data_IF_392395240274
#
_entry.id   IF_392395240274
#
_cell.length_a   1.000
_cell.length_b   1.000
_cell.length_c   1.000
_cell.angle_alpha   90.00
_cell.angle_beta   90.00
_cell.angle_gamma   90.00
#
_symmetry.space_group_name_H-M   'P 1'
#
loop_
_entity.id
_entity.type
_entity.pdbx_description
1 polymer ?
#
# COMPACT_ATOMS: atom_id res chain seq x y z
N UNK A 1 -79.11 -52.59 -56.91
CA UNK A 1 -78.22 -52.01 -57.01
C UNK A 1 -78.48 -50.76 -58.02
N UNK A 2 -78.47 -49.32 -58.00
CA UNK A 2 -78.84 -48.38 -58.88
C UNK A 2 -77.64 -48.59 -60.07
N UNK A 3 -77.93 -48.85 -61.59
CA UNK A 3 -76.82 -48.77 -62.43
C UNK A 3 -77.13 -47.03 -63.08
N UNK A 4 -76.17 -46.59 -62.70
CA UNK A 4 -75.80 -45.30 -63.30
C UNK A 4 -75.31 -44.82 -64.18
N UNK A 5 -75.16 -44.71 -65.19
CA UNK A 5 -73.88 -44.66 -66.39
C UNK A 5 -73.00 -43.32 -66.60
N UNK A 6 -73.76 -42.15 -66.55
CA UNK A 6 -73.15 -40.89 -66.34
C UNK A 6 -72.50 -40.47 -65.60
N UNK A 7 -72.40 -41.45 -63.91
CA UNK A 7 -71.68 -40.55 -62.63
C UNK A 7 -71.12 -41.82 -62.17
N UNK A 8 -69.92 -42.32 -62.91
CA UNK A 8 -69.03 -43.86 -62.46
C UNK A 8 -68.51 -43.61 -60.88
N UNK A 9 -69.81 -43.78 -59.41
CA UNK A 9 -69.36 -43.56 -58.40
C UNK A 9 -68.24 -44.12 -58.24
N UNK A 10 -67.80 -45.31 -58.47
CA UNK A 10 -66.69 -46.55 -58.33
C UNK A 10 -65.35 -46.01 -58.94
N UNK A 11 -65.41 -45.08 -60.27
CA UNK A 11 -64.42 -44.51 -60.62
C UNK A 11 -63.78 -43.49 -59.56
N UNK A 12 -64.77 -42.31 -59.80
CA UNK A 12 -64.70 -40.96 -58.19
C UNK A 12 -64.06 -41.86 -57.24
N UNK A 13 -64.69 -42.78 -56.76
CA UNK A 13 -63.99 -43.10 -55.21
C UNK A 13 -62.53 -43.74 -55.81
N UNK A 14 -62.18 -44.66 -56.76
CA UNK A 14 -60.55 -44.54 -56.89
C UNK A 14 -59.92 -43.63 -57.02
N UNK A 15 -60.04 -42.26 -58.06
CA UNK A 15 -59.61 -41.15 -58.02
C UNK A 15 -59.46 -40.03 -57.20
N UNK A 16 -60.29 -40.15 -56.22
CA UNK A 16 -59.97 -39.82 -54.82
C UNK A 16 -59.29 -40.38 -54.07
N UNK A 17 -59.03 -42.08 -54.05
CA UNK A 17 -57.83 -42.39 -53.51
C UNK A 17 -56.59 -42.38 -53.76
N UNK A 18 -56.86 -42.25 -55.53
CA UNK A 18 -55.39 -41.66 -55.82
C UNK A 18 -54.88 -40.25 -55.88
N UNK A 19 -55.22 -39.77 -55.53
CA UNK A 19 -54.96 -38.14 -54.97
C UNK A 19 -54.54 -38.29 -53.39
N UNK A 20 -55.07 -38.70 -52.67
CA UNK A 20 -55.16 -39.12 -51.36
C UNK A 20 -53.24 -40.12 -51.32
N UNK A 21 -53.41 -40.49 -51.94
CA UNK A 21 -51.79 -41.44 -52.56
C UNK A 21 -50.76 -40.55 -52.85
N UNK A 22 -51.34 -39.48 -53.96
CA UNK A 22 -50.54 -38.35 -54.42
C UNK A 22 -50.07 -37.44 -53.67
N UNK A 23 -51.04 -37.05 -52.75
CA UNK A 23 -50.74 -36.10 -51.83
C UNK A 23 -49.79 -36.86 -50.53
N UNK A 24 -50.11 -37.66 -50.00
CA UNK A 24 -48.94 -38.70 -49.27
C UNK A 24 -47.36 -39.24 -49.88
N UNK A 25 -46.92 -39.20 -51.09
CA UNK A 25 -46.27 -39.45 -51.87
C UNK A 25 -45.11 -37.82 -51.73
N UNK A 26 -46.02 -37.05 -52.20
CA UNK A 26 -45.26 -35.73 -52.25
C UNK A 26 -44.94 -35.31 -50.85
N UNK A 27 -45.79 -34.70 -50.04
CA UNK A 27 -45.11 -34.81 -48.64
C UNK A 27 -43.87 -35.68 -48.12
N UNK A 28 -43.67 -37.10 -48.38
CA UNK A 28 -42.78 -38.05 -48.12
C UNK A 28 -41.67 -37.01 -49.28
N UNK A 29 -41.99 -36.97 -50.08
CA UNK A 29 -40.32 -36.24 -51.12
C UNK A 29 -40.59 -35.23 -50.75
N UNK A 30 -41.34 -34.31 -50.13
CA UNK A 30 -40.99 -33.37 -49.79
C UNK A 30 -39.73 -33.19 -48.14
N UNK A 31 -40.31 -34.22 -47.35
CA UNK A 31 -39.38 -35.01 -46.74
C UNK A 31 -38.33 -35.59 -46.56
N UNK A 32 -38.04 -36.17 -47.38
CA UNK A 32 -36.76 -37.09 -48.28
C UNK A 32 -35.98 -35.74 -48.24
N UNK A 33 -36.42 -34.57 -49.71
CA UNK A 33 -35.72 -33.95 -49.70
C UNK A 33 -35.26 -33.21 -48.64
N UNK A 34 -35.93 -32.13 -47.77
CA UNK A 34 -35.25 -31.49 -46.76
C UNK A 34 -34.62 -32.12 -46.03
N UNK A 35 -34.98 -33.40 -45.23
CA UNK A 35 -34.58 -34.17 -44.37
C UNK A 35 -35.06 -33.77 -43.08
N UNK A 36 -35.92 -32.64 -43.16
CA UNK A 36 -37.07 -32.75 -41.63
C UNK A 36 -38.03 -33.05 -42.07
N UNK A 37 -38.52 -33.97 -40.68
CA UNK A 37 -39.83 -34.38 -40.52
C UNK A 37 -41.30 -33.43 -40.36
N UNK A 38 -41.05 -31.93 -39.90
CA UNK A 38 -41.82 -31.09 -40.02
C UNK A 38 -41.30 -29.95 -40.94
N UNK A 39 -42.07 -29.76 -41.90
CA UNK A 39 -41.79 -28.79 -42.73
C UNK A 39 -42.61 -27.72 -43.02
N UNK A 40 -43.73 -27.63 -42.37
CA UNK A 40 -44.45 -26.71 -42.46
C UNK A 40 -45.76 -26.36 -41.57
N UNK A 41 -46.30 -25.41 -40.60
CA UNK A 41 -47.73 -25.58 -39.22
C UNK A 41 -48.74 -26.71 -39.57
N UNK A 42 -48.67 -27.02 -41.15
CA UNK A 42 -49.95 -28.00 -41.17
C UNK A 42 -49.34 -29.26 -40.58
N UNK A 43 -48.10 -30.13 -40.67
CA UNK A 43 -47.27 -30.96 -40.27
C UNK A 43 -47.86 -31.55 -38.95
N UNK A 44 -47.55 -30.25 -38.06
CA UNK A 44 -47.07 -30.46 -36.49
C UNK A 44 -47.15 -28.61 -36.01
N UNK A 45 -48.35 -27.63 -35.92
CA UNK A 45 -47.63 -26.67 -34.87
C UNK A 45 -47.44 -26.57 -33.73
N UNK A 46 -47.70 -27.61 -33.23
CA UNK A 46 -46.95 -27.79 -31.76
C UNK A 46 -45.46 -28.17 -31.43
N UNK A 47 -45.21 -28.84 -32.46
CA UNK A 47 -43.60 -29.30 -32.93
C UNK A 47 -43.12 -28.34 -33.55
N UNK A 48 -43.43 -27.54 -34.45
CA UNK A 48 -42.99 -26.19 -35.20
C UNK A 48 -42.33 -25.81 -34.23
N UNK A 49 -42.88 -24.83 -33.50
CA UNK A 49 -43.28 -23.78 -32.25
C UNK A 49 -42.43 -24.11 -31.29
N UNK A 50 -41.92 -25.51 -30.89
CA UNK A 50 -40.89 -26.16 -29.93
C UNK A 50 -39.07 -25.33 -30.66
N UNK A 51 -39.70 -26.40 -32.22
CA UNK A 51 -38.31 -26.08 -33.32
C UNK A 51 -37.57 -25.24 -33.25
N UNK A 52 -38.78 -24.03 -33.46
CA UNK A 52 -38.36 -22.56 -33.83
C UNK A 52 -38.13 -22.04 -32.80
N UNK A 53 -38.39 -22.21 -30.91
CA UNK A 53 -37.91 -22.07 -29.86
C UNK A 53 -36.46 -22.49 -29.62
N UNK A 54 -36.12 -23.91 -29.87
CA UNK A 54 -34.70 -23.95 -29.99
C UNK A 54 -34.16 -23.57 -30.94
N UNK A 55 -34.39 -23.29 -31.81
CA UNK A 55 -33.30 -22.72 -33.08
C UNK A 55 -33.33 -20.98 -32.76
N UNK A 56 -34.22 -20.63 -32.12
CA UNK A 56 -34.03 -19.33 -31.77
C UNK A 56 -32.98 -19.19 -30.32
N UNK A 57 -32.87 -20.82 -29.15
CA UNK A 57 -31.83 -20.86 -28.30
C UNK A 57 -30.71 -20.92 -28.80
N UNK A 58 -30.77 -21.70 -30.04
CA UNK A 58 -29.08 -21.72 -30.31
C UNK A 58 -28.64 -21.54 -31.01
N UNK A 59 -29.41 -19.96 -31.99
CA UNK A 59 -29.38 -18.76 -32.22
C UNK A 59 -28.11 -17.71 -31.04
N UNK A 60 -28.90 -17.82 -29.89
CA UNK A 60 -28.89 -16.87 -28.79
C UNK A 60 -27.18 -17.14 -28.35
N UNK A 61 -27.35 -18.82 -27.94
CA UNK A 61 -26.04 -19.64 -27.25
C UNK A 61 -25.04 -19.25 -28.13
N UNK A 62 -24.97 -19.11 -29.63
CA UNK A 62 -24.31 -19.13 -30.22
C UNK A 62 -23.64 -17.62 -30.90
N UNK A 63 -24.42 -16.67 -30.66
CA UNK A 63 -24.15 -15.61 -30.21
C UNK A 63 -23.31 -15.21 -28.58
N UNK A 64 -24.16 -15.65 -28.02
CA UNK A 64 -23.33 -15.57 -26.47
C UNK A 64 -21.86 -16.22 -26.41
N UNK A 65 -21.35 -17.34 -26.89
CA UNK A 65 -20.09 -17.62 -27.31
C UNK A 65 -18.88 -17.04 -27.40
N UNK A 66 -19.51 -16.07 -29.01
CA UNK A 66 -18.41 -14.80 -29.59
C UNK A 66 -19.07 -13.84 -28.63
N UNK A 67 -19.92 -13.49 -27.81
CA UNK A 67 -19.53 -12.20 -26.53
C UNK A 67 -18.61 -12.70 -25.54
N UNK A 68 -18.71 -13.92 -25.08
CA UNK A 68 -18.13 -14.69 -24.22
C UNK A 68 -16.66 -14.48 -24.85
N UNK A 69 -16.11 -14.96 -26.17
CA UNK A 69 -14.78 -14.49 -26.36
C UNK A 69 -14.03 -13.41 -26.87
N UNK A 70 -15.14 -12.28 -26.46
CA UNK A 70 -14.75 -11.22 -26.78
C UNK A 70 -14.41 -10.42 -25.15
N UNK A 71 -15.03 -10.99 -24.16
CA UNK A 71 -14.85 -10.96 -22.91
C UNK A 71 -13.56 -11.68 -22.11
N UNK A 72 -13.33 -12.92 -22.89
CA UNK A 72 -12.12 -13.48 -22.71
C UNK A 72 -10.77 -12.57 -23.15
N UNK A 73 -11.14 -12.13 -24.34
CA UNK A 73 -10.10 -11.32 -25.08
C UNK A 73 -9.72 -9.80 -24.85
N UNK A 74 -10.51 -9.25 -24.00
CA UNK A 74 -10.97 -7.91 -23.41
C UNK A 74 -9.49 -8.31 -22.24
N UNK A 75 -9.69 -9.46 -21.18
CA UNK A 75 -9.49 -9.74 -19.75
C UNK A 75 -8.30 -9.60 -20.46
N UNK A 76 -7.36 -10.89 -21.68
CA UNK A 76 -5.98 -10.82 -21.82
C UNK A 76 -5.79 -9.98 -22.12
N UNK A 77 -5.84 -9.13 -22.56
CA UNK A 77 -5.28 -7.53 -22.82
C UNK A 77 -5.46 -6.72 -21.56
N UNK A 78 -6.25 -6.81 -20.75
CA UNK A 78 -5.82 -5.73 -19.52
C UNK A 78 -5.07 -7.07 -18.52
N UNK A 79 -4.54 -8.18 -18.53
CA UNK A 79 -3.80 -8.82 -17.63
C UNK A 79 -2.51 -9.09 -18.58
N UNK A 80 -2.58 -8.59 -19.76
CA UNK A 80 -0.77 -8.52 -20.63
C UNK A 80 -0.04 -7.31 -20.06
N UNK A 81 -1.27 -6.12 -20.03
CA UNK A 81 -0.35 -4.98 -19.66
C UNK A 81 -0.46 -4.79 -17.70
N UNK A 82 -1.25 -5.59 -17.05
CA UNK A 82 -0.70 -5.50 -15.63
C UNK A 82 0.30 -6.57 -15.65
N UNK A 83 0.56 -7.55 -16.50
CA UNK A 83 2.06 -8.23 -16.20
C UNK A 83 3.03 -7.29 -16.34
N UNK A 84 2.76 -6.43 -17.80
CA UNK A 84 3.87 -5.32 -17.74
C UNK A 84 4.18 -4.21 -16.49
N UNK A 85 3.10 -3.98 -16.13
CA UNK A 85 2.89 -3.04 -15.22
C UNK A 85 3.91 -4.11 -13.76
N UNK A 86 3.49 -4.99 -13.38
CA UNK A 86 4.33 -5.93 -12.37
C UNK A 86 5.65 -5.76 -12.44
N UNK A 87 6.08 -6.17 -13.99
CA UNK A 87 7.61 -6.31 -14.01
C UNK A 87 8.15 -4.94 -14.21
N UNK A 88 7.47 -3.97 -14.30
CA UNK A 88 8.53 -2.39 -14.07
C UNK A 88 8.40 -1.69 -12.28
N UNK A 89 7.17 -2.27 -11.59
CA UNK A 89 7.23 -2.15 -10.37
C UNK A 89 8.07 -3.06 -9.27
N UNK A 90 8.48 -4.38 -10.07
CA UNK A 90 9.56 -5.38 -9.83
C UNK A 90 11.05 -4.34 -9.73
N UNK A 91 11.16 -3.70 -10.97
CA UNK A 91 12.19 -3.59 -11.29
C UNK A 91 12.54 -2.11 -10.39
N UNK A 92 11.42 -0.85 -10.30
CA UNK A 92 11.47 0.31 -9.39
C UNK A 92 12.04 -0.89 -7.79
N UNK A 93 11.26 -1.59 -7.68
CA UNK A 93 11.54 -2.55 -6.42
C UNK A 93 13.25 -2.27 -6.45
N UNK A 94 14.09 -3.22 -7.77
CA UNK A 94 15.12 -3.58 -7.32
C UNK A 94 16.06 -1.74 -7.48
N UNK A 95 15.72 -1.06 -7.80
CA UNK A 95 16.46 0.19 -8.03
C UNK A 95 15.95 0.73 -6.52
N UNK A 96 15.29 0.65 -5.79
CA UNK A 96 14.80 1.14 -4.48
C UNK A 96 15.73 0.44 -3.28
N UNK A 97 16.26 -0.48 -3.50
CA UNK A 97 16.72 -1.75 -2.90
C UNK A 97 18.17 -0.87 -2.78
N UNK A 98 18.63 -0.91 -4.50
CA UNK A 98 20.01 -0.27 -4.63
C UNK A 98 20.66 0.80 -4.06
N UNK A 99 19.21 1.84 -4.07
CA UNK A 99 19.80 3.11 -3.97
C UNK A 99 19.94 3.67 -2.49
N UNK A 100 18.83 2.60 -1.49
CA UNK A 100 19.03 2.98 -0.23
C UNK A 100 20.54 2.13 0.19
N UNK A 101 21.30 1.56 -0.23
CA UNK A 101 22.32 1.13 0.14
C UNK A 101 23.50 2.50 0.31
N UNK A 102 24.68 2.43 1.17
CA UNK A 102 24.93 3.65 1.45
C UNK A 102 26.18 3.50 0.95
N UNK A 103 26.59 2.86 -0.18
CA UNK A 103 27.80 3.11 -0.82
C UNK A 103 27.67 3.37 -2.37
N UNK A 104 26.07 3.88 -3.07
CA UNK A 104 25.73 4.70 -3.79
C UNK A 104 25.91 6.04 -3.50
N UNK A 105 26.53 6.98 -4.22
CA UNK A 105 26.99 8.33 -4.28
C UNK A 105 25.33 9.27 -4.60
N UNK A 106 25.63 10.44 -3.86
CA UNK A 106 24.46 11.65 -4.05
C UNK A 106 23.85 11.21 -5.87
N UNK A 107 25.35 11.63 -6.98
CA UNK A 107 24.53 11.38 -8.31
C UNK A 107 24.26 10.35 -8.50
N UNK A 108 24.67 9.02 -8.22
CA UNK A 108 23.97 7.77 -8.43
C UNK A 108 22.99 7.39 -8.17
N UNK A 109 22.35 8.00 -6.91
CA UNK A 109 20.74 7.73 -6.40
C UNK A 109 20.33 8.85 -7.14
N UNK A 110 20.44 9.95 -8.04
CA UNK A 110 19.70 10.74 -8.73
C UNK A 110 19.95 10.28 -10.14
N UNK A 111 21.08 9.26 -10.55
CA UNK A 111 20.74 8.67 -11.89
C UNK A 111 19.47 7.26 -11.75
N UNK A 112 19.39 6.99 -10.25
CA UNK A 112 18.59 6.03 -10.19
C UNK A 112 17.44 6.04 -10.22
N UNK A 113 17.02 7.73 -9.32
CA UNK A 113 15.92 8.24 -9.94
C UNK A 113 15.70 8.96 -10.92
N UNK A 114 16.17 8.92 -12.05
CA UNK A 114 15.78 9.15 -13.14
C UNK A 114 15.15 8.10 -14.29
N UNK A 115 15.93 6.99 -13.56
CA UNK A 115 15.57 5.46 -14.11
C UNK A 115 14.36 4.94 -13.51
N UNK A 116 13.82 5.43 -12.21
CA UNK A 116 12.57 5.62 -11.55
C UNK A 116 11.42 6.01 -12.38
N UNK A 117 11.91 7.80 -12.42
CA UNK A 117 10.83 8.41 -13.53
C UNK A 117 10.75 7.85 -14.65
N UNK A 118 11.46 7.50 -15.65
CA UNK A 118 10.78 6.95 -16.47
C UNK A 118 9.98 5.58 -16.54
N UNK A 119 9.94 4.67 -15.51
CA UNK A 119 9.53 3.70 -15.65
C UNK A 119 8.39 3.98 -14.91
N UNK A 120 8.19 4.96 -14.01
CA UNK A 120 7.12 5.46 -13.30
C UNK A 120 6.08 6.10 -14.28
N UNK A 121 6.60 6.92 -15.55
CA UNK A 121 5.86 7.41 -16.61
C UNK A 121 5.61 6.32 -17.64
N UNK A 122 6.35 5.26 -17.49
CA UNK A 122 5.59 3.89 -18.51
C UNK A 122 4.28 3.21 -17.79
N UNK A 123 4.65 3.59 -16.44
CA UNK A 123 3.24 2.86 -15.82
C UNK A 123 2.13 3.79 -15.97
N UNK A 124 2.35 4.69 -16.21
CA UNK A 124 0.84 5.78 -16.71
C UNK A 124 0.65 6.07 -18.22
N UNK A 125 1.84 5.43 -18.96
CA UNK A 125 1.59 5.08 -20.45
C UNK A 125 0.72 3.65 -20.76
N UNK A 126 0.99 2.89 -19.71
CA UNK A 126 0.69 1.21 -20.00
C UNK A 126 -1.23 1.64 -19.87
N UNK A 127 -1.21 2.27 -18.54
CA UNK A 127 -2.84 2.51 -18.14
C UNK A 127 -3.86 3.53 -18.70
N UNK A 128 -3.24 4.64 -20.05
CA UNK A 128 -4.08 4.78 -20.57
C UNK A 128 -4.16 4.62 -21.91
N UNK A 129 -2.44 3.60 -22.21
CA UNK A 129 -2.94 3.87 -23.40
C UNK A 129 -3.31 1.83 -24.07
N UNK A 130 -3.25 1.34 -22.72
CA UNK A 130 -4.42 0.21 -22.49
C UNK A 130 -5.51 0.40 -23.25
N UNK A 131 -6.47 -0.44 -24.73
CA UNK A 131 -7.41 -0.40 -25.28
C UNK A 131 -7.83 -1.40 -25.65
N UNK A 132 -9.12 -1.64 -25.62
CA UNK A 132 -9.88 -2.94 -26.42
C UNK A 132 -11.57 -2.54 -27.28
N UNK A 133 -11.09 -2.21 -28.61
CA UNK A 133 -11.73 -1.84 -29.40
C UNK A 133 -12.32 -0.64 -28.79
N UNK A 134 -11.26 0.31 -28.76
CA UNK A 134 -11.24 1.59 -29.00
C UNK A 134 -11.78 2.29 -27.11
N UNK A 135 -11.99 1.68 -26.32
CA UNK A 135 -12.54 1.71 -24.78
C UNK A 135 -10.92 1.69 -24.18
N UNK A 136 -10.89 2.21 -23.22
CA UNK A 136 -9.76 2.34 -22.41
C UNK A 136 -9.86 1.59 -21.08
N UNK A 137 -8.94 0.30 -20.87
CA UNK A 137 -9.06 -0.46 -19.78
C UNK A 137 -8.79 -0.20 -18.34
N UNK A 138 -7.96 0.53 -18.00
CA UNK A 138 -7.02 0.56 -17.23
C UNK A 138 -6.71 1.78 -16.65
N UNK A 139 -7.48 3.22 -17.22
CA UNK A 139 -7.29 4.32 -16.68
C UNK A 139 -8.15 5.27 -16.12
N UNK A 140 -9.87 4.10 -15.69
CA UNK A 140 -10.66 4.35 -14.70
C UNK A 140 -11.42 4.82 -15.39
N UNK A 141 -12.13 4.81 -16.63
CA UNK A 141 -12.80 5.45 -17.43
C UNK A 141 -13.97 4.57 -17.64
N UNK A 142 -13.35 3.30 -17.63
CA UNK A 142 -13.90 1.81 -18.06
C UNK A 142 -15.13 1.42 -17.41
N UNK A 143 -15.10 1.85 -15.96
CA UNK A 143 -16.56 1.66 -15.34
C UNK A 143 -16.73 0.02 -15.41
N UNK A 144 -17.74 -0.58 -16.26
CA UNK A 144 -18.02 -1.83 -15.90
C UNK A 144 -18.66 -1.78 -17.41
N UNK A 145 -18.10 -3.15 -17.86
CA UNK A 145 -18.61 -3.92 -18.97
C UNK A 145 -19.37 -5.38 -18.29
N UNK A 146 -20.79 -5.54 -19.49
CA UNK A 146 -21.23 -6.29 -19.25
C UNK A 146 -21.67 -7.30 -20.45
N UNK A 147 -21.11 -8.49 -20.36
CA UNK A 147 -21.53 -9.57 -21.25
C UNK A 147 -21.97 -10.22 -21.51
N UNK A 148 -23.37 -10.35 -22.36
CA UNK A 148 -24.60 -11.12 -22.08
C UNK A 148 -24.06 -12.58 -23.25
N UNK A 149 -24.29 -13.57 -22.03
CA UNK A 149 -23.26 -15.17 -22.57
C UNK A 149 -24.44 -16.18 -22.14
N UNK A 150 -25.51 -15.71 -22.34
CA UNK A 150 -26.82 -16.32 -22.46
C UNK A 150 -27.86 -16.15 -23.45
N UNK A 151 -29.09 -17.02 -24.03
CA UNK A 151 -29.69 -16.48 -24.77
C UNK A 151 -31.49 -16.06 -24.32
N UNK A 152 -31.28 -15.78 -22.93
CA UNK A 152 -32.29 -15.21 -21.96
C UNK A 152 -32.01 -13.44 -21.49
N UNK A 153 -32.50 -12.74 -21.63
CA UNK A 153 -32.09 -11.64 -20.87
C UNK A 153 -31.65 -11.58 -19.76
N UNK A 154 -30.71 -10.87 -19.37
CA UNK A 154 -30.16 -10.50 -17.95
C UNK A 154 -29.03 -11.97 -17.47
N UNK A 155 -28.81 -12.84 -18.78
CA UNK A 155 -27.81 -13.73 -18.34
C UNK A 155 -26.42 -13.45 -18.52
N UNK A 156 -25.80 -12.18 -18.08
CA UNK A 156 -24.99 -11.73 -18.19
C UNK A 156 -23.53 -11.76 -16.89
N UNK A 157 -22.24 -11.52 -17.39
CA UNK A 157 -21.14 -11.40 -16.49
C UNK A 157 -20.88 -10.12 -16.26
N UNK A 158 -20.83 -9.27 -15.34
CA UNK A 158 -19.88 -7.84 -15.26
C UNK A 158 -18.99 -8.12 -15.01
N UNK A 159 -17.56 -7.60 -16.19
CA UNK A 159 -16.12 -7.52 -15.62
C UNK A 159 -15.94 -5.62 -15.06
N UNK A 160 -15.63 -5.84 -14.51
CA UNK A 160 -14.87 -3.89 -13.75
C UNK A 160 -13.57 -4.15 -14.19
N UNK A 161 -12.94 -3.02 -14.30
CA UNK A 161 -11.11 -3.00 -13.99
C UNK A 161 -11.23 -1.70 -12.34
N UNK A 162 -10.21 -1.18 -12.16
CA UNK A 162 -9.76 -0.27 -11.35
C UNK A 162 -8.83 0.53 -11.91
N UNK A 163 -8.22 1.65 -11.26
CA UNK A 163 -7.94 2.55 -11.83
C UNK A 163 -6.34 1.98 -11.56
N UNK A 164 -5.43 1.99 -12.78
CA UNK A 164 -3.93 2.07 -13.09
C UNK A 164 -3.52 2.75 -13.45
N UNK A 165 -3.85 4.50 -13.07
CA UNK A 165 -3.05 5.39 -13.54
C UNK A 165 -2.28 5.48 -12.26
N UNK A 166 -1.00 6.02 -12.16
CA UNK A 166 0.14 6.39 -11.04
C UNK A 166 -0.24 7.16 -10.03
N UNK A 167 -0.81 8.17 -10.38
CA UNK A 167 -1.51 8.89 -9.16
C UNK A 167 -2.62 9.16 -8.41
N UNK A 168 -3.20 6.94 -8.32
CA UNK A 168 -4.39 6.76 -8.32
C UNK A 168 -4.18 5.09 -7.14
N UNK A 169 -3.35 4.63 -6.92
CA UNK A 169 -2.61 3.63 -6.20
C UNK A 169 -1.31 4.45 -5.63
N UNK A 170 -0.59 3.47 -4.60
CA UNK A 170 -0.09 3.77 -3.78
C UNK A 170 -0.09 3.13 -2.21
N UNK A 171 0.47 3.59 -1.50
CA UNK A 171 0.61 3.44 0.32
C UNK A 171 -0.48 4.69 0.76
N UNK A 172 -1.36 4.34 1.19
CA UNK A 172 -1.85 5.53 1.99
C UNK A 172 -0.89 5.43 3.55
N UNK A 173 -0.77 6.48 4.30
CA UNK A 173 -0.20 6.96 4.95
C UNK A 173 -0.53 7.98 6.41
N UNK A 174 0.20 7.55 7.19
CA UNK A 174 -0.47 8.29 8.40
C UNK A 174 1.15 8.47 9.35
N UNK A 175 1.72 9.71 9.18
CA UNK A 175 3.32 9.65 9.99
C UNK A 175 2.41 10.65 10.87
N UNK A 176 3.15 10.31 12.34
CA UNK A 176 3.32 10.59 13.57
C UNK A 176 4.14 11.57 13.90
N UNK A 177 4.14 11.87 15.52
CA UNK A 177 4.88 13.10 15.56
C UNK A 177 6.10 12.87 15.45
N UNK A 178 6.97 13.03 14.53
CA UNK A 178 8.06 13.81 14.72
C UNK A 178 9.25 12.93 16.04
N UNK A 179 10.26 12.24 15.56
CA UNK A 179 11.09 11.88 17.27
C UNK A 179 11.72 14.11 17.61
N UNK A 180 11.45 13.82 18.55
CA UNK A 180 12.16 15.63 19.41
C UNK A 180 12.52 14.66 20.55
N UNK A 181 13.74 15.34 20.93
CA UNK A 181 14.02 15.15 22.48
C UNK A 181 13.56 16.01 23.68
N UNK A 182 13.10 15.99 24.55
CA UNK A 182 12.06 16.52 25.45
C UNK A 182 12.65 16.55 26.63
N UNK A 183 12.59 17.05 27.93
CA UNK A 183 12.68 17.14 29.25
C UNK A 183 11.91 15.84 30.09
N UNK A 184 11.33 14.92 29.42
CA UNK A 184 10.52 14.08 29.77
C UNK A 184 9.77 12.98 28.20
N UNK A 185 8.95 11.87 28.86
CA UNK A 185 8.63 10.99 27.81
C UNK A 185 7.23 11.93 26.98
N UNK A 186 7.26 12.12 25.70
CA UNK A 186 5.95 12.09 24.89
C UNK A 186 4.89 12.00 24.90
N UNK A 187 4.56 10.68 25.20
CA UNK A 187 3.33 9.61 25.14
C UNK A 187 3.47 9.50 27.43
N UNK A 188 1.58 10.49 27.68
CA UNK A 188 2.14 9.90 29.15
C UNK A 188 0.74 9.75 29.24
N UNK A 189 0.42 8.73 28.55
CA UNK A 189 -0.89 7.60 28.09
C UNK A 189 -1.97 8.41 27.52
N UNK A 190 -2.54 7.49 26.37
CA UNK A 190 -3.10 7.68 25.29
C UNK A 190 -4.04 6.25 25.02
N UNK A 191 -5.31 6.90 24.62
CA UNK A 191 -6.33 6.18 23.57
C UNK A 191 -6.06 6.04 22.16
N UNK A 192 -5.51 5.68 21.77
CA UNK A 192 -5.20 5.30 20.02
C UNK A 192 -6.33 4.79 19.65
N UNK A 193 -6.95 5.14 18.75
CA UNK A 193 -8.01 4.59 17.85
C UNK A 193 -7.23 4.84 16.38
N UNK A 194 -7.78 3.10 16.04
CA UNK A 194 -7.13 3.14 14.35
C UNK A 194 -8.65 2.52 13.30
N UNK A 195 -8.58 3.11 12.72
CA UNK A 195 -10.05 3.06 11.57
C UNK A 195 -9.57 2.64 10.56
N UNK A 196 -8.85 1.49 9.96
CA UNK A 196 -9.32 1.05 8.87
C UNK A 196 -10.15 0.06 7.77
N UNK A 197 -10.19 -0.20 7.10
CA UNK A 197 -10.87 -0.96 6.19
C UNK A 197 -11.82 -2.06 6.47
N UNK A 198 -10.74 -2.65 7.60
CA UNK A 198 -11.83 -4.22 8.16
C UNK A 198 -12.29 -3.99 9.78
N UNK A 199 -12.11 -2.33 9.90
CA UNK A 199 -12.63 -2.00 11.00
C UNK A 199 -12.03 -0.84 11.78
N UNK A 200 -12.55 -0.63 13.59
CA UNK A 200 -11.94 0.10 14.27
C UNK A 200 -11.85 -0.11 15.56
N UNK A 201 -10.85 0.16 15.73
CA UNK A 201 -9.97 -0.75 17.36
C UNK A 201 -9.57 0.36 17.87
N UNK A 202 -9.77 0.32 19.41
CA UNK A 202 -9.35 1.14 20.16
C UNK A 202 -8.02 0.69 21.00
N UNK A 203 -7.10 1.41 21.09
CA UNK A 203 -5.25 1.00 21.62
C UNK A 203 -4.99 1.66 22.97
N UNK A 204 -4.90 0.96 24.23
CA UNK A 204 -4.69 2.07 25.37
C UNK A 204 -3.65 1.79 25.57
N UNK A 205 -2.45 3.29 25.04
CA UNK A 205 -1.16 2.96 25.03
C UNK A 205 -0.51 3.99 26.73
N UNK A 206 -0.09 3.17 27.60
CA UNK A 206 0.59 3.70 28.99
C UNK A 206 1.72 4.65 29.08
N UNK A 207 1.55 5.59 29.62
CA UNK A 207 2.72 6.42 29.62
C UNK A 207 4.45 5.82 29.49
N UNK A 208 4.98 6.84 28.69
CA UNK A 208 6.56 6.19 28.96
C UNK A 208 6.38 4.76 27.48
N UNK A 209 5.13 4.53 26.82
CA UNK A 209 5.11 3.29 25.80
C UNK A 209 6.29 3.95 24.79
N UNK A 210 7.16 3.02 24.38
CA UNK A 210 8.21 3.09 23.40
C UNK A 210 7.84 3.05 21.82
N UNK A 211 7.78 3.89 20.87
CA UNK A 211 7.04 4.09 19.64
C UNK A 211 7.15 2.28 18.60
N UNK A 212 8.01 1.96 19.49
CA UNK A 212 7.85 0.75 18.85
C UNK A 212 7.02 -0.74 19.50
N UNK A 213 6.15 -0.11 20.76
CA UNK A 213 5.63 -1.09 20.99
C UNK A 213 4.43 -0.35 20.62
N UNK A 214 4.20 0.64 20.45
CA UNK A 214 2.71 0.88 20.16
C UNK A 214 2.31 0.53 18.44
N UNK A 215 3.84 0.44 17.80
CA UNK A 215 3.49 -0.44 16.37
C UNK A 215 3.22 -1.92 16.36
N UNK A 216 3.98 -2.58 17.45
CA UNK A 216 3.44 -4.11 17.58
C UNK A 216 1.93 -4.14 18.18
N UNK A 217 1.70 -3.13 19.22
CA UNK A 217 -0.15 -3.27 19.63
C UNK A 217 -1.00 -3.17 18.26
N UNK A 218 -0.47 -2.09 17.37
CA UNK A 218 -0.98 -1.76 16.28
C UNK A 218 -0.99 -3.31 15.43
N UNK A 219 0.11 -3.42 14.77
CA UNK A 219 0.45 -4.58 14.21
C UNK A 219 -0.19 -5.85 14.90
N UNK A 220 -0.15 -6.45 15.70
CA UNK A 220 -0.78 -7.85 16.58
C UNK A 220 -2.32 -7.71 16.13
N UNK A 221 -2.77 -6.51 15.92
CA UNK A 221 -4.20 -6.71 15.31
C UNK A 221 -4.80 -6.14 13.90
N UNK A 222 -3.66 -5.85 12.77
CA UNK A 222 -3.21 -5.59 11.36
C UNK A 222 -4.81 -6.48 10.73
N UNK A 223 -4.43 -7.55 11.37
CA UNK A 223 -5.67 -8.55 10.56
C UNK A 223 -7.21 -7.81 10.82
N UNK A 224 -7.49 -6.66 12.00
CA UNK A 224 -8.67 -6.73 12.00
C UNK A 224 -8.86 -5.10 11.46
N UNK A 225 -7.57 -4.26 11.80
CA UNK A 225 -8.37 -2.42 11.19
C UNK A 225 -7.67 -2.99 9.29
N UNK A 226 -6.68 -3.59 9.03
CA UNK A 226 -5.77 -3.40 7.69
C UNK A 226 -4.72 -2.80 7.60
N UNK A 227 -4.38 -1.84 9.03
CA UNK A 227 -3.66 -1.13 8.86
C UNK A 227 -2.14 -1.72 9.90
N UNK A 228 -1.01 -1.78 9.04
CA UNK A 228 0.29 -1.94 9.81
C UNK A 228 0.75 -0.77 10.38
N UNK A 229 2.02 -0.62 10.93
CA UNK A 229 2.93 0.52 11.41
C UNK A 229 4.08 0.10 11.69
N UNK A 230 4.92 0.85 11.60
CA UNK A 230 6.42 1.05 11.76
C UNK A 230 6.74 2.03 12.72
N UNK A 231 8.09 1.82 13.24
CA UNK A 231 8.17 2.55 14.50
C UNK A 231 9.69 2.86 14.02
N UNK A 232 10.55 4.22 14.13
CA UNK A 232 12.02 5.04 14.18
C UNK A 232 12.54 5.91 15.19
N UNK A 233 13.16 5.64 15.75
CA UNK A 233 13.47 6.74 16.78
C UNK A 233 14.76 7.23 16.03
N UNK A 234 14.96 8.65 15.76
CA UNK A 234 16.01 9.61 15.09
C UNK A 234 16.49 10.93 15.74
N UNK A 235 17.14 11.30 15.78
CA UNK A 235 17.28 12.73 16.23
C UNK A 235 18.74 13.12 16.18
N UNK A 236 19.07 14.63 15.71
CA UNK A 236 20.12 14.76 15.97
C UNK A 236 20.34 15.04 17.32
N UNK A 237 21.61 15.46 18.02
CA UNK A 237 22.51 16.15 19.51
C UNK A 237 23.34 16.75 18.91
N UNK A 238 23.57 18.13 19.38
CA UNK A 238 23.99 19.35 19.35
C UNK A 238 25.09 19.37 19.98
N UNK A 239 26.19 19.86 20.27
CA UNK A 239 27.19 20.26 20.83
C UNK A 239 27.20 21.96 21.59
N UNK A 240 27.98 22.49 22.60
CA UNK A 240 27.81 24.16 22.05
C UNK A 240 29.37 24.26 22.77
N UNK A 241 30.05 23.59 23.03
CA UNK A 241 31.85 23.82 23.00
C UNK A 241 32.27 22.24 22.87
N UNK A 242 34.09 22.52 22.52
CA UNK A 242 34.46 20.89 22.23
C UNK A 242 35.23 20.93 23.66
N UNK A 243 35.44 19.44 23.79
CA UNK A 243 35.68 18.97 25.14
C UNK A 243 35.53 17.40 25.82
N UNK A 244 35.55 17.34 26.99
CA UNK A 244 35.01 15.94 26.93
C UNK A 244 33.72 15.64 28.08
N UNK A 245 32.89 14.93 27.17
CA UNK A 245 31.85 14.76 27.61
C UNK A 245 31.27 13.35 28.54
N UNK A 246 30.45 13.39 29.40
CA UNK A 246 30.00 11.54 30.05
C UNK A 246 28.42 11.47 29.79
N UNK A 247 28.31 10.98 29.00
CA UNK A 247 27.32 10.83 28.64
C UNK A 247 26.11 9.21 28.67
N UNK A 248 25.23 9.20 29.86
CA UNK A 248 24.47 7.81 30.00
C UNK A 248 23.27 7.53 29.43
N UNK A 249 23.58 6.40 28.12
CA UNK A 249 22.49 6.26 27.37
C UNK A 249 21.80 5.11 27.92
N UNK A 250 20.76 5.33 27.93
CA UNK A 250 19.60 3.97 27.88
C UNK A 250 18.37 3.67 26.82
N UNK A 251 18.42 2.57 26.26
CA UNK A 251 17.17 2.78 25.02
C UNK A 251 17.06 0.77 24.99
N UNK A 252 17.41 -0.11 24.03
CA UNK A 252 17.22 -1.45 24.18
C UNK A 252 17.44 -2.20 25.76
N UNK A 253 18.75 -1.36 26.31
CA UNK A 253 19.33 -1.80 27.67
C UNK A 253 18.71 -1.71 28.84
N UNK A 254 18.33 -2.69 29.48
CA UNK A 254 17.45 -2.30 30.95
C UNK A 254 18.28 -1.15 32.12
N UNK A 255 19.23 -1.08 31.79
CA UNK A 255 19.94 -0.24 33.01
C UNK A 255 21.38 0.52 31.91
N UNK A 256 21.28 2.00 32.26
CA UNK A 256 21.84 3.28 31.50
C UNK A 256 23.33 2.63 30.94
N UNK A 257 23.72 2.66 29.87
CA UNK A 257 25.47 2.38 30.06
C UNK A 257 26.15 4.14 30.22
N UNK A 258 27.21 4.19 30.60
CA UNK A 258 27.81 5.28 30.45
C UNK A 258 28.50 5.36 29.54
N UNK A 259 28.99 6.16 28.95
CA UNK A 259 29.95 6.42 27.58
C UNK A 259 30.42 7.86 28.02
N UNK A 260 31.93 7.91 27.86
CA UNK A 260 32.89 8.94 27.97
C UNK A 260 33.70 9.19 26.83
N UNK A 261 33.74 10.80 26.38
CA UNK A 261 34.23 10.83 24.97
C UNK A 261 35.02 12.46 24.88
N UNK A 262 35.33 12.80 23.96
CA UNK A 262 36.21 13.96 23.51
C UNK A 262 35.53 14.40 22.09
N UNK A 263 35.32 15.51 22.05
CA UNK A 263 35.19 16.14 20.78
C UNK A 263 35.95 17.37 20.55
N UNK A 264 36.93 17.17 19.38
CA UNK A 264 37.61 18.28 19.17
C UNK A 264 36.99 19.92 18.19
N UNK A 265 35.74 19.34 18.18
CA UNK A 265 35.11 20.70 17.54
C UNK A 265 33.27 20.64 17.47
N UNK A 266 32.31 21.09 17.52
CA UNK A 266 31.35 21.66 18.12
C UNK A 266 30.42 20.65 16.23
N UNK A 267 31.15 21.03 15.21
CA UNK A 267 30.93 20.61 14.02
C UNK A 267 32.03 19.82 13.14
N UNK A 268 31.62 19.23 12.40
CA UNK A 268 32.51 18.39 11.25
C UNK A 268 32.69 17.36 11.26
N UNK A 269 33.55 16.35 10.52
CA UNK A 269 33.36 14.84 10.64
C UNK A 269 34.67 14.56 11.53
N UNK A 270 35.72 15.45 11.54
CA UNK A 270 36.77 15.17 12.30
C UNK A 270 36.02 15.64 14.53
N UNK A 271 35.47 16.55 13.94
CA UNK A 271 34.98 17.30 15.37
C UNK A 271 34.07 16.47 16.40
N UNK A 272 33.39 15.49 15.66
CA UNK A 272 32.76 14.70 16.02
C UNK A 272 32.72 13.40 16.36
N UNK A 273 34.01 13.42 15.66
CA UNK A 273 33.80 11.49 15.45
C UNK A 273 34.82 10.82 16.44
N UNK A 274 34.81 11.68 17.84
CA UNK A 274 35.09 10.98 19.21
C UNK A 274 33.58 10.38 19.97
N UNK A 275 32.50 11.46 19.13
CA UNK A 275 31.09 11.07 20.24
C UNK A 275 30.47 9.59 19.21
N UNK A 276 30.97 9.91 18.25
CA UNK A 276 30.45 8.95 17.21
C UNK A 276 30.77 7.60 17.42
N UNK A 277 32.16 7.53 17.67
CA UNK A 277 32.90 6.60 17.82
C UNK A 277 32.37 5.60 19.32
N UNK A 278 32.52 6.36 20.09
CA UNK A 278 32.26 6.12 21.62
C UNK A 278 30.80 5.44 21.62
N UNK A 279 29.88 6.35 20.94
CA UNK A 279 27.97 5.75 21.26
C UNK A 279 28.10 4.50 20.31
N UNK A 280 28.58 3.97 18.95
CA UNK A 280 28.86 3.10 17.97
C UNK A 280 29.32 1.99 18.59
N UNK A 281 30.48 2.11 19.35
CA UNK A 281 30.97 1.09 20.58
C UNK A 281 30.01 0.30 21.69
N UNK A 282 29.45 0.96 22.18
CA UNK A 282 28.09 0.28 22.84
C UNK A 282 26.89 0.05 22.24
N UNK A 283 26.87 0.27 20.98
CA UNK A 283 25.49 0.26 20.41
C UNK A 283 25.09 -1.45 20.27
N UNK A 284 25.89 -2.56 20.14
CA UNK A 284 25.31 -3.86 20.31
C UNK A 284 24.46 -4.02 21.48
N UNK A 285 24.88 -3.15 22.96
CA UNK A 285 23.93 -3.17 23.94
C UNK A 285 22.74 -2.18 24.11
N UNK A 286 22.79 -1.06 23.84
CA UNK A 286 21.94 0.06 23.61
C UNK A 286 21.06 -0.06 22.55
N UNK A 287 21.41 -1.01 21.65
CA UNK A 287 20.56 -0.76 20.05
C UNK A 287 20.65 0.82 19.08
N UNK A 288 21.37 1.42 19.98
CA UNK A 288 21.48 2.98 19.42
C UNK A 288 22.46 3.42 18.67
N UNK A 289 22.58 3.40 17.59
CA UNK A 289 23.39 4.04 16.31
C UNK A 289 23.64 5.42 16.24
N UNK A 290 24.97 5.42 16.16
CA UNK A 290 25.46 7.22 15.57
C UNK A 290 26.28 7.57 14.63
N UNK A 291 25.43 8.91 13.61
CA UNK A 291 26.14 8.87 12.78
C UNK A 291 26.75 10.43 12.37
N UNK A 292 27.51 11.18 12.13
CA UNK A 292 26.96 12.68 11.79
C UNK A 292 26.08 13.25 10.89
N UNK A 293 25.33 13.93 11.30
CA UNK A 293 23.98 14.97 10.72
C UNK A 293 24.41 15.36 9.06
N UNK A 294 23.95 15.13 7.90
CA UNK A 294 24.49 15.61 6.79
C UNK A 294 25.07 17.16 6.43
N UNK A 295 24.43 17.81 7.43
CA UNK A 295 25.15 19.22 7.20
C UNK A 295 26.21 19.41 8.25
N UNK A 296 26.43 17.80 8.68
CA UNK A 296 27.97 18.54 9.92
C UNK A 296 27.81 18.79 11.16
N UNK A 297 26.70 19.42 11.89
CA UNK A 297 26.47 20.36 12.51
C UNK A 297 26.12 19.46 14.03
N UNK A 298 25.85 18.41 13.77
CA UNK A 298 25.64 17.37 14.88
C UNK A 298 25.83 15.61 14.76
N UNK A 299 25.13 15.45 15.83
CA UNK A 299 25.54 13.61 15.88
C UNK A 299 24.11 13.12 16.32
N UNK A 300 23.49 12.68 14.78
CA UNK A 300 22.10 11.85 14.81
C UNK A 300 22.52 10.82 15.31
N UNK A 301 21.44 10.68 16.90
CA UNK A 301 21.07 9.11 17.21
C UNK A 301 19.97 8.69 16.55
N UNK A 302 19.93 6.82 16.23
CA UNK A 302 19.43 6.62 15.70
C UNK A 302 19.10 4.82 16.48
N UNK A 303 18.01 4.45 16.56
CA UNK A 303 17.22 3.25 16.92
C UNK A 303 16.57 3.19 15.67
N UNK A 304 16.53 1.74 14.80
CA UNK A 304 15.91 0.98 13.79
C UNK A 304 14.62 0.11 14.34
N UNK A 305 14.51 0.13 15.38
CA UNK A 305 13.59 -0.33 16.28
C UNK A 305 12.58 0.24 17.15
N UNK A 306 12.75 1.76 16.32
CA UNK A 306 11.71 2.81 16.88
C UNK A 306 11.46 2.98 18.92
N UNK A 307 12.31 2.15 19.52
CA UNK A 307 12.42 2.20 20.91
C UNK A 307 13.04 4.01 21.23
N UNK A 308 12.65 3.61 22.47
CA UNK A 308 12.99 5.26 23.07
C UNK A 308 14.51 5.15 23.18
N UNK A 309 15.18 6.57 23.30
CA UNK A 309 16.56 6.82 23.52
C UNK A 309 16.30 7.78 24.82
N UNK A 310 17.06 7.29 25.81
CA UNK A 310 17.05 8.45 27.20
C UNK A 310 18.57 8.66 27.50
N UNK A 311 18.66 10.13 27.65
CA UNK A 311 19.88 10.61 27.48
C UNK A 311 19.98 10.94 29.34
N UNK A 312 20.65 10.66 30.02
CA UNK A 312 21.30 11.67 30.93
C UNK A 312 22.84 12.23 30.97
N UNK A 313 22.72 12.87 31.89
CA UNK A 313 24.10 13.14 32.38
C UNK A 313 25.10 12.05 32.67
N UNK A 314 26.01 11.65 32.46
CA UNK A 314 27.00 10.86 33.23
C UNK A 314 27.59 11.39 34.29
N UNK A 315 28.79 10.85 34.56
CA UNK A 315 30.17 11.25 35.60
C UNK A 315 30.56 13.01 35.32
N UNK A 316 30.82 13.52 36.47
CA UNK A 316 31.42 14.29 36.25
C UNK A 316 32.17 14.84 35.43
N UNK A 317 32.33 15.91 35.09
CA UNK A 317 33.46 16.25 33.77
C UNK A 317 34.20 17.82 34.30
N UNK A 318 34.96 18.00 33.82
CA UNK A 318 35.39 19.75 33.34
C UNK A 318 34.86 20.83 32.94
N UNK A 319 34.07 19.99 31.62
CA UNK A 319 33.45 20.94 30.59
C UNK A 319 32.05 21.39 30.77
N UNK A 320 32.01 23.23 30.64
CA UNK A 320 31.01 23.85 30.45
C UNK A 320 30.17 24.25 29.43
N UNK A 321 30.28 23.26 28.38
CA UNK A 321 29.67 23.18 27.31
C UNK A 321 27.72 22.10 28.00
N UNK A 322 27.60 21.99 27.02
CA UNK A 322 25.46 21.95 26.70
C UNK A 322 25.87 20.62 25.57
N UNK A 323 24.89 20.04 25.89
CA UNK A 323 24.50 18.70 24.56
C UNK A 323 22.74 19.11 24.78
N UNK A 324 22.13 19.45 23.75
CA UNK A 324 21.42 20.17 23.24
C UNK A 324 20.66 18.62 22.33
N UNK A 325 19.27 18.28 22.84
CA UNK A 325 18.34 17.15 22.14
C UNK A 325 16.70 18.03 21.72
N UNK A 326 16.86 18.36 20.33
CA UNK A 326 15.33 18.86 20.54
C UNK A 326 15.52 20.14 21.24
N UNK A 327 14.15 20.22 22.49
CA UNK A 327 13.90 21.08 23.31
C UNK A 327 14.48 20.59 24.37
N UNK A 328 14.96 19.80 24.43
CA UNK A 328 16.24 19.12 25.86
C UNK A 328 17.38 19.69 26.04
N UNK A 329 17.88 20.14 27.01
CA UNK A 329 19.19 20.60 27.53
C UNK A 329 19.88 19.59 28.33
N UNK A 330 21.24 19.18 27.93
CA UNK A 330 21.85 18.67 29.33
C UNK A 330 23.26 19.29 29.34
N UNK A 331 23.40 19.70 30.57
CA UNK A 331 24.44 19.99 30.50
C UNK A 331 25.82 19.08 30.71
N UNK A 332 27.10 19.76 30.55
CA UNK A 332 28.24 18.64 30.09
C UNK A 332 29.06 18.56 31.48
N UNK A 333 28.29 18.93 32.85
CA UNK A 333 29.27 18.59 34.00
C UNK A 333 28.98 19.90 34.87
N UNK A 334 29.14 19.52 35.96
CA UNK A 334 29.09 20.90 37.06
C UNK A 334 29.93 21.98 37.02
N UNK A 335 29.79 23.12 36.19
CA UNK A 335 30.37 24.38 36.10
C UNK A 335 31.11 24.36 37.88
N UNK A 336 32.49 24.23 38.22
CA UNK A 336 33.15 24.65 39.13
C UNK A 336 33.41 25.47 39.73
N UNK A 337 32.36 26.81 39.12
CA UNK A 337 32.25 28.09 39.45
C UNK A 337 30.99 28.62 39.90
N UNK A 338 30.79 27.79 40.82
CA UNK A 338 29.34 28.15 41.87
C UNK A 338 30.36 28.61 43.17
N UNK A 339 31.19 29.68 43.04
CA UNK A 339 31.77 30.72 44.19
C UNK A 339 30.65 31.43 44.92
N UNK A 340 29.35 30.84 44.39
CA UNK A 340 28.07 31.26 45.20
C UNK A 340 26.92 30.65 45.71
N UNK A 341 26.90 30.22 46.95
CA UNK A 341 26.16 29.03 47.31
C UNK A 341 24.48 28.94 46.51
N UNK A 342 23.73 28.19 45.97
CA UNK A 342 22.53 28.50 45.73
C UNK A 342 21.63 29.02 46.92
N UNK A 343 21.21 30.48 46.33
CA UNK A 343 20.05 30.90 47.17
C UNK A 343 19.21 29.93 47.91
N UNK A 344 19.26 29.95 48.88
CA UNK A 344 18.23 29.28 50.18
C UNK A 344 16.50 28.73 49.00
N UNK A 345 16.20 27.66 48.98
CA UNK A 345 15.65 27.47 47.77
C UNK A 345 15.58 27.30 46.31
N UNK A 346 16.87 26.82 45.63
CA UNK A 346 17.56 26.18 44.69
C UNK A 346 18.23 25.25 44.87
N UNK A 347 17.55 24.08 44.34
CA UNK A 347 18.06 22.82 44.23
C UNK A 347 19.72 22.76 42.81
N UNK A 348 20.48 22.40 43.08
CA UNK A 348 21.41 22.59 41.42
C UNK A 348 20.85 21.59 40.54
N UNK A 349 20.88 21.93 39.45
CA UNK A 349 20.53 21.20 38.66
C UNK A 349 21.23 20.09 38.16
N UNK A 350 21.22 19.17 38.95
CA UNK A 350 21.68 17.66 38.96
C UNK A 350 20.23 16.64 38.15
N UNK A 351 20.54 15.90 37.03
CA UNK A 351 19.72 14.99 36.95
C UNK A 351 18.85 15.28 35.44
N UNK A 352 19.11 16.50 34.87
CA UNK A 352 18.36 16.34 33.59
C UNK A 352 18.75 15.46 32.57
N UNK A 353 17.34 14.87 32.05
CA UNK A 353 17.03 13.86 31.68
C UNK A 353 16.55 14.21 29.76
N UNK A 354 16.96 13.68 28.75
CA UNK A 354 16.77 14.08 27.54
C UNK A 354 16.15 12.86 27.19
N UNK A 355 14.48 12.35 26.96
CA UNK A 355 14.02 11.72 25.82
C UNK A 355 13.63 11.91 24.84
N UNK A 356 14.20 11.08 24.19
CA UNK A 356 13.71 10.61 22.78
C UNK A 356 12.74 9.77 22.33
N UNK A 357 11.29 10.06 22.12
CA UNK A 357 10.33 9.24 21.84
C UNK A 357 10.47 9.17 20.15
N UNK A 358 10.35 8.31 19.66
CA UNK A 358 10.38 7.27 18.75
C UNK A 358 9.06 8.15 17.65
N UNK A 359 8.88 8.04 16.36
CA UNK A 359 7.72 7.87 15.64
C UNK A 359 7.07 6.98 14.99
N UNK A 360 6.20 7.25 14.98
CA UNK A 360 5.09 5.68 14.44
C UNK A 360 4.59 6.30 12.98
N UNK A 361 4.79 5.55 12.14
CA UNK A 361 4.17 5.39 10.82
C UNK A 361 3.21 4.52 10.87
N UNK A 362 2.05 4.91 9.97
CA UNK A 362 1.11 3.40 9.85
C UNK A 362 0.85 3.61 8.38
N UNK A 363 0.83 2.38 7.68
CA UNK A 363 0.26 2.27 6.27
C UNK A 363 -0.94 1.24 5.88
N UNK A 364 -1.20 1.34 5.01
CA UNK A 364 -2.37 0.45 4.28
C UNK A 364 -2.44 0.59 2.84
N UNK A 365 -3.36 -0.28 2.33
CA UNK A 365 -3.27 -0.07 0.67
C UNK A 365 -5.10 0.56 0.73
N UNK A 366 -5.52 0.53 1.49
CA UNK A 366 -6.77 1.45 1.65
C UNK A 366 -6.82 3.06 2.36
N UNK A 367 -7.51 3.69 2.33
CA UNK A 367 -8.09 4.87 2.99
C UNK A 367 -8.49 4.69 4.29
N UNK A 368 -7.51 5.06 5.27
CA UNK A 368 -7.73 4.84 7.03
C UNK A 368 -8.05 6.08 7.69
N UNK A 369 -8.41 6.15 9.07
CA UNK A 369 -7.97 7.34 9.88
C UNK A 369 -7.21 6.78 11.31
N UNK A 370 -6.52 7.91 11.70
CA UNK A 370 -5.66 7.58 13.42
C UNK A 370 -6.22 8.67 14.04
N UNK A 371 -7.03 8.33 15.18
CA UNK A 371 -7.48 9.59 16.57
C UNK A 371 -6.42 8.69 17.54
N UNK A 372 -6.04 10.06 18.02
CA UNK A 372 -5.37 9.78 19.61
C UNK A 372 -5.19 11.39 20.34
N UNK A 373 -4.22 11.68 20.94
CA UNK A 373 -4.06 12.46 21.87
C UNK A 373 -2.90 13.64 20.76
N UNK A 374 -3.45 14.80 20.28
CA UNK A 374 -2.47 15.94 19.35
C UNK A 374 -0.77 15.82 20.26
N UNK A 375 -0.24 15.57 19.38
CA UNK A 375 1.11 15.57 19.65
C UNK A 375 1.96 14.75 20.67
N UNK A 376 1.11 13.48 20.73
CA UNK A 376 2.03 12.59 21.82
C UNK A 376 2.01 11.31 20.54
N UNK A 377 1.08 10.55 19.95
CA UNK A 377 1.73 9.59 18.84
C UNK A 377 0.92 10.14 17.27
N UNK A 378 -0.01 10.49 17.53
CA UNK A 378 -0.17 11.69 15.97
C UNK A 378 -0.10 13.17 16.51
N UNK A 379 0.45 13.40 15.35
CA UNK A 379 0.49 15.25 15.94
C UNK A 379 -0.70 16.41 15.58
N UNK A 380 -2.05 15.70 15.24
CA UNK A 380 -3.27 16.18 15.34
C UNK A 380 -4.66 14.84 16.26
N UNK A 381 -5.26 15.46 16.38
CA UNK A 381 -6.35 14.75 16.95
C UNK A 381 -6.90 13.46 16.35
N UNK A 382 -6.75 13.88 15.13
CA UNK A 382 -7.61 12.57 14.25
C UNK A 382 -7.07 13.29 12.72
N UNK A 383 -5.88 12.24 12.00
CA UNK A 383 -5.27 12.50 10.87
C UNK A 383 -6.31 11.13 9.97
N UNK A 384 -6.19 11.51 8.92
CA UNK A 384 -7.16 11.00 7.68
C UNK A 384 -5.39 10.67 6.86
N UNK A 385 -5.60 9.37 6.39
CA UNK A 385 -4.21 9.06 5.46
C UNK A 385 -4.15 9.47 4.63
N UNK A 386 -2.84 10.05 3.99
CA UNK A 386 -2.46 10.47 2.95
C UNK A 386 -1.96 9.48 1.57
N UNK A 387 -2.61 9.61 0.38
CA UNK A 387 -2.36 8.43 -0.75
C UNK A 387 -0.57 9.06 -0.80
N UNK A 388 0.24 8.52 -0.39
CA UNK A 388 1.56 8.22 -0.81
C UNK A 388 1.64 7.88 -2.38
N UNK A 389 1.05 8.32 -3.48
CA UNK A 389 1.31 7.83 -5.04
C UNK A 389 2.45 7.34 -5.55
N UNK A 390 2.26 5.90 -6.42
CA UNK A 390 3.49 5.56 -7.27
C UNK A 390 3.47 6.62 -8.08
N UNK A 391 3.08 7.42 -8.29
CA UNK A 391 3.34 9.05 -9.46
C UNK A 391 4.64 9.91 -8.64
N UNK A 392 5.12 9.88 -7.19
CA UNK A 392 5.60 10.55 -6.78
C UNK A 392 6.60 9.41 -6.05
N UNK A 393 6.84 8.45 -6.33
CA UNK A 393 8.24 7.55 -5.69
C UNK A 393 9.97 8.31 -5.88
N UNK A 394 10.20 7.95 -5.14
CA UNK A 394 11.65 9.24 -4.97
C UNK A 394 12.31 8.38 -4.02
N UNK A 395 13.60 7.76 -5.25
CA UNK A 395 14.76 6.90 -4.48
C UNK A 395 15.86 8.07 -4.57
N UNK A 396 16.02 9.52 -4.42
CA UNK A 396 17.73 10.40 -4.70
C UNK A 396 18.03 10.06 -3.43
N UNK A 397 17.11 10.00 -1.86
CA UNK A 397 17.75 9.92 -0.79
C UNK A 397 18.08 8.17 -0.16
N UNK A 398 18.24 7.77 0.82
CA UNK A 398 18.50 6.76 1.51
C UNK A 398 16.86 6.39 2.25
N UNK A 399 16.25 7.47 2.92
CA UNK A 399 15.10 7.35 3.15
C UNK A 399 14.16 7.29 2.39
N UNK A 400 13.95 8.13 0.96
CA UNK A 400 13.16 7.90 -0.09
C UNK A 400 13.36 6.66 -0.52
N UNK A 401 14.15 5.90 -0.49
CA UNK A 401 14.00 4.43 -1.01
C UNK A 401 13.84 3.26 -0.11
N UNK A 402 13.98 3.70 0.99
CA UNK A 402 13.34 2.77 2.10
C UNK A 402 12.11 3.19 1.72
N UNK A 403 11.01 4.11 2.35
CA UNK A 403 10.05 4.76 1.83
C UNK A 403 9.57 4.02 0.93
N UNK A 404 10.18 3.76 -0.68
CA UNK A 404 9.47 3.25 -2.04
C UNK A 404 9.73 1.75 -1.34
N UNK A 405 10.40 1.13 -0.80
CA UNK A 405 10.53 -0.69 -0.22
C UNK A 405 9.14 -1.44 0.25
#
# INVERSE_FOLDING_TARGET
MPQVINTNILSLNSQRNLNKSQDALQVSLQRLSSGLRINSAKDDAAGLAISERFTSQIRGLNQAVRNANDGISLAQTAEGALSEGGNILQRVRELAVQSANATNSASDRQALQAEVGQLVSELDRISTATEFNGQKLLDGTFGAAVFQVGANANQTIQTTTSNFRTAQYGDYRVEGVASTGTSGERITGENLSVSGSLGTLNFNIEGGTSAKKVAEMVNAKSDQTGVSAFAKTEQAINFSTAGAYVLDIKSDNPEAQQIAFTISGTEGNDGLAGAVTAINDVASKTGVTARISEDGSGVVLMNSTGNTISLSEGAHNNNIGTITVGDAVLPAGKGDNVSEPPAEGETAPQGAVAVITGQVTFDSDKSFSVSGTSGMTVKEATEASKLNSVANLDVSSVEGANLAL
#
